data_IF_473508070300
#
_entry.id   IF_473508070300
#
_cell.length_a   1.000
_cell.length_b   1.000
_cell.length_c   1.000
_cell.angle_alpha   90.00
_cell.angle_beta   90.00
_cell.angle_gamma   90.00
#
_symmetry.space_group_name_H-M   'P 1'
#
loop_
_entity.id
_entity.type
_entity.pdbx_description
1 polymer ?
#
# COMPACT_ATOMS: atom_id res chain seq x y z
N UNK A 1 -14.84 -15.98 27.91
CA UNK A 1 -15.36 -14.78 27.38
C UNK A 1 -14.89 -14.64 26.01
N UNK A 2 -15.25 -15.39 25.06
CA UNK A 2 -14.73 -15.26 23.49
C UNK A 2 -14.33 -13.46 23.61
N UNK A 3 -13.11 -13.04 23.38
CA UNK A 3 -12.19 -11.92 23.01
C UNK A 3 -13.11 -11.68 21.55
N UNK A 4 -13.53 -10.25 21.64
CA UNK A 4 -14.28 -10.16 20.58
C UNK A 4 -12.97 -9.48 19.65
N UNK A 5 -12.93 -9.57 18.20
CA UNK A 5 -11.99 -9.37 17.42
C UNK A 5 -11.64 -7.92 17.37
N UNK A 6 -10.63 -7.45 17.91
CA UNK A 6 -10.67 -6.35 17.21
C UNK A 6 -10.10 -5.95 15.48
N UNK A 7 -9.89 -6.64 15.03
CA UNK A 7 -8.67 -6.39 13.70
C UNK A 7 -9.13 -7.32 12.66
N UNK A 8 -9.53 -7.22 11.25
CA UNK A 8 -9.37 -8.46 10.33
C UNK A 8 -7.95 -8.12 9.20
N UNK A 9 -7.52 -8.75 9.46
CA UNK A 9 -6.61 -9.03 8.22
C UNK A 9 -6.88 -9.57 6.63
N UNK A 10 -7.29 -8.63 5.28
CA UNK A 10 -7.29 -9.38 3.98
C UNK A 10 -6.11 -9.15 3.70
N UNK A 11 -6.57 -10.77 3.52
CA UNK A 11 -5.02 -11.07 2.41
C UNK A 11 -5.57 -11.28 0.99
N UNK A 12 -5.15 -10.64 -0.03
CA UNK A 12 -5.77 -11.76 -1.52
C UNK A 12 -4.14 -11.78 -1.90
N UNK A 13 -4.85 -13.33 -2.70
CA UNK A 13 -4.02 -14.14 -3.18
C UNK A 13 -4.25 -14.52 -4.70
N UNK A 14 -3.35 -14.21 -5.79
CA UNK A 14 -3.50 -14.90 -6.95
C UNK A 14 -1.95 -15.79 -7.39
N UNK A 15 -2.14 -16.82 -7.97
CA UNK A 15 -1.29 -17.58 -8.30
C UNK A 15 0.04 -17.56 -7.37
N UNK A 16 -0.57 -17.84 -5.95
CA UNK A 16 0.80 -17.68 -5.14
C UNK A 16 1.10 -19.19 -4.00
N UNK A 17 0.36 -20.24 -4.29
CA UNK A 17 0.38 -21.13 -3.88
C UNK A 17 1.35 -21.66 -2.42
N UNK A 18 2.68 -21.40 -2.95
CA UNK A 18 3.63 -21.27 -2.07
C UNK A 18 4.01 -20.42 -1.39
N UNK A 19 4.07 -19.20 -1.38
CA UNK A 19 3.92 -17.82 -0.99
C UNK A 19 2.63 -17.56 0.15
N UNK A 20 1.78 -18.22 0.01
CA UNK A 20 0.45 -17.56 0.48
C UNK A 20 0.22 -19.01 1.90
N UNK A 21 1.25 -19.59 1.77
CA UNK A 21 1.61 -20.77 3.06
C UNK A 21 2.48 -19.61 3.45
N UNK A 22 3.09 -19.17 3.33
CA UNK A 22 4.45 -18.76 4.52
C UNK A 22 3.82 -17.15 4.93
N UNK A 23 3.18 -16.64 4.32
CA UNK A 23 2.49 -15.38 4.49
C UNK A 23 1.44 -16.03 5.86
N UNK A 24 0.66 -16.80 5.69
CA UNK A 24 0.06 -17.53 6.92
C UNK A 24 0.71 -18.14 7.90
N UNK A 25 1.77 -18.87 7.53
CA UNK A 25 2.50 -18.84 8.90
C UNK A 25 3.41 -18.09 9.19
N UNK A 26 3.08 -16.49 8.84
CA UNK A 26 4.09 -15.67 9.80
C UNK A 26 2.02 -14.99 10.70
N UNK A 27 1.40 -15.15 10.40
CA UNK A 27 0.47 -14.86 10.63
C UNK A 27 -0.24 -15.50 12.22
N UNK A 28 -0.04 -17.31 11.68
CA UNK A 28 -0.27 -17.64 12.78
C UNK A 28 1.10 -17.77 13.77
N UNK A 29 1.85 -18.03 13.89
CA UNK A 29 2.92 -17.14 14.63
C UNK A 29 2.99 -16.26 16.02
N UNK A 30 1.65 -15.20 15.57
CA UNK A 30 1.96 -14.16 16.50
C UNK A 30 1.40 -14.74 17.81
N UNK A 31 2.44 -14.88 18.44
CA UNK A 31 1.55 -15.45 19.59
C UNK A 31 1.12 -14.86 20.80
N UNK A 32 0.44 -14.68 21.55
CA UNK A 32 -0.36 -14.19 22.48
C UNK A 32 -1.47 -13.21 22.20
N UNK A 33 -2.24 -12.97 20.64
CA UNK A 33 -3.13 -12.49 20.29
C UNK A 33 -4.25 -13.46 19.89
N UNK A 34 -5.58 -13.15 20.16
CA UNK A 34 -6.64 -13.94 20.12
C UNK A 34 -7.89 -12.93 19.60
N UNK A 35 -7.68 -11.84 18.73
CA UNK A 35 -8.36 -10.52 18.96
C UNK A 35 -8.35 -10.46 17.65
N UNK A 36 -8.23 -11.32 16.97
CA UNK A 36 -8.18 -11.23 15.00
C UNK A 36 -8.87 -12.00 14.07
N UNK A 37 -8.93 -11.82 13.06
CA UNK A 37 -9.58 -12.46 12.16
C UNK A 37 -8.91 -12.15 10.72
N UNK A 38 -8.79 -13.15 9.68
CA UNK A 38 -8.09 -13.46 8.96
C UNK A 38 -8.83 -13.53 7.86
N UNK A 39 -8.76 -13.28 6.35
CA UNK A 39 -10.17 -13.50 5.09
C UNK A 39 -9.43 -13.17 4.45
N UNK A 40 -8.72 -14.24 3.87
CA UNK A 40 -7.86 -14.68 2.36
C UNK A 40 -9.03 -14.52 1.17
N UNK A 41 -8.60 -13.70 0.24
CA UNK A 41 -9.80 -13.61 -0.79
C UNK A 41 -8.86 -14.18 -2.19
N UNK A 42 -8.86 -15.24 -3.06
CA UNK A 42 -8.85 -16.16 -4.17
C UNK A 42 -8.67 -15.06 -5.05
N UNK A 43 -8.62 -14.16 -5.75
CA UNK A 43 -8.70 -14.03 -6.83
C UNK A 43 -8.82 -14.79 -8.24
N UNK A 44 -9.43 -15.79 -8.32
CA UNK A 44 -9.54 -16.87 -9.46
C UNK A 44 -7.84 -17.44 -10.03
N UNK A 45 -7.40 -17.83 -8.70
CA UNK A 45 -6.18 -18.52 -9.25
C UNK A 45 -6.22 -19.39 -9.91
N UNK A 46 -5.32 -20.15 -10.20
CA UNK A 46 -5.49 -21.21 -11.40
C UNK A 46 -4.25 -22.53 -10.68
N UNK A 47 -2.89 -21.40 -9.97
CA UNK A 47 -2.02 -22.69 -9.66
C UNK A 47 -2.11 -23.82 -8.21
N UNK A 48 -2.99 -23.64 -7.94
CA UNK A 48 -3.64 -24.60 -6.21
C UNK A 48 -3.82 -23.78 -5.18
N UNK A 49 -3.99 -22.50 -5.09
CA UNK A 49 -3.47 -21.64 -4.68
C UNK A 49 -4.86 -21.45 -3.24
N UNK A 50 -6.01 -21.59 -4.19
CA UNK A 50 -7.28 -21.83 -3.11
C UNK A 50 -7.26 -23.30 -2.30
N UNK A 51 -6.73 -24.26 -2.74
CA UNK A 51 -6.55 -25.59 -2.03
C UNK A 51 -5.13 -25.49 -0.97
N UNK A 52 -4.28 -24.74 -1.15
CA UNK A 52 -3.20 -24.88 -0.64
C UNK A 52 -3.89 -24.15 0.67
N UNK A 53 -4.21 -22.68 0.89
CA UNK A 53 -5.38 -21.88 1.97
C UNK A 53 -5.81 -22.93 2.59
N UNK A 54 -6.89 -23.94 1.94
CA UNK A 54 -7.66 -24.51 2.68
C UNK A 54 -6.84 -26.02 3.37
N UNK A 55 -6.03 -26.88 3.02
CA UNK A 55 -5.38 -27.63 3.21
C UNK A 55 -4.52 -26.53 4.82
N UNK A 56 -4.13 -25.54 4.77
CA UNK A 56 -3.52 -24.80 5.52
C UNK A 56 -4.50 -24.53 6.75
N UNK A 57 -5.76 -23.66 6.91
CA UNK A 57 -6.78 -23.90 7.82
C UNK A 57 -7.14 -24.94 8.23
N UNK A 58 -7.27 -26.24 7.56
CA UNK A 58 -7.34 -27.50 8.16
C UNK A 58 -6.24 -28.56 8.78
N UNK A 59 -5.32 -27.52 9.25
CA UNK A 59 -4.15 -27.75 10.00
C UNK A 59 -4.16 -27.04 10.71
N UNK A 60 -4.32 -25.48 10.67
CA UNK A 60 -4.54 -24.10 11.77
C UNK A 60 -5.93 -24.28 12.04
N UNK A 61 -6.97 -24.60 12.73
CA UNK A 61 -8.54 -24.95 12.50
C UNK A 61 -8.57 -24.16 14.14
N UNK A 62 -7.80 -23.61 14.85
CA UNK A 62 -7.38 -22.76 15.48
C UNK A 62 -7.04 -20.92 15.25
N UNK A 63 -7.04 -20.97 14.27
CA UNK A 63 -6.84 -19.66 13.66
C UNK A 63 -8.58 -19.14 13.36
N UNK A 64 -9.08 -18.04 13.48
CA UNK A 64 -10.42 -17.35 12.66
C UNK A 64 -9.82 -17.06 11.26
N UNK A 65 -10.36 -18.03 10.20
CA UNK A 65 -9.68 -17.71 8.86
C UNK A 65 -11.15 -17.86 8.37
N UNK A 66 -11.70 -17.63 6.93
CA UNK A 66 -12.50 -16.92 6.27
C UNK A 66 -11.74 -17.26 4.44
N UNK A 67 -12.22 -18.21 4.16
CA UNK A 67 -11.75 -18.21 2.35
C UNK A 67 -13.07 -17.97 1.61
N UNK A 68 -12.52 -16.22 0.61
CA UNK A 68 -14.04 -15.86 -0.42
C UNK A 68 -13.14 -16.08 -1.65
N UNK A 69 -13.80 -16.17 -2.79
CA UNK A 69 -13.20 -16.25 -4.13
C UNK A 69 -13.97 -14.65 -4.63
N UNK A 70 -12.87 -13.85 -5.16
CA UNK A 70 -13.38 -12.54 -5.83
C UNK A 70 -13.17 -13.32 -7.84
N UNK A 71 -14.13 -13.45 -8.46
CA UNK A 71 -14.07 -13.33 -9.99
C UNK A 71 -13.39 -12.64 -10.89
N UNK A 72 -13.50 -11.33 -10.55
CA UNK A 72 -13.00 -9.89 -11.35
C UNK A 72 -11.67 -9.71 -11.25
N UNK A 73 -10.56 -10.01 -12.00
CA UNK A 73 -8.98 -9.85 -11.66
C UNK A 73 -8.74 -8.67 -11.31
N UNK A 74 -7.58 -8.63 -10.30
CA UNK A 74 -6.99 -7.57 -9.72
C UNK A 74 -7.20 -7.39 -8.38
N UNK A 75 -5.67 -7.02 -7.51
CA UNK A 75 -5.91 -6.81 -6.06
C UNK A 75 -6.93 -6.09 -5.56
N UNK A 76 -6.64 -4.86 -6.19
CA UNK A 76 -8.20 -3.80 -5.78
C UNK A 76 -9.46 -4.67 -5.31
N UNK A 77 -9.80 -5.42 -6.64
CA UNK A 77 -11.55 -6.19 -6.21
C UNK A 77 -11.43 -7.05 -5.26
N UNK A 78 -10.34 -7.97 -5.32
CA UNK A 78 -9.62 -8.74 -4.13
C UNK A 78 -9.76 -8.18 -2.73
N UNK A 79 -9.60 -6.96 -2.38
CA UNK A 79 -9.57 -6.56 -1.43
C UNK A 79 -10.43 -5.58 -0.75
N UNK A 80 -11.30 -5.26 -1.79
CA UNK A 80 -12.89 -4.97 -1.62
C UNK A 80 -13.76 -6.11 -1.78
N UNK A 81 -13.56 -7.13 -2.06
CA UNK A 81 -14.36 -8.26 -1.38
C UNK A 81 -14.08 -9.01 -0.02
N UNK A 82 -12.82 -8.83 0.16
CA UNK A 82 -12.41 -8.83 1.27
C UNK A 82 -12.86 -8.17 2.45
N UNK A 83 -12.88 -6.69 2.14
CA UNK A 83 -13.66 -5.78 2.91
C UNK A 83 -14.54 -5.47 3.12
N UNK A 84 -15.69 -5.50 2.39
CA UNK A 84 -17.07 -6.33 2.65
C UNK A 84 -17.19 -7.22 3.35
N UNK A 85 -16.48 -8.61 3.79
CA UNK A 85 -16.55 -9.27 4.84
C UNK A 85 -16.36 -9.30 6.74
N UNK A 86 -15.42 -7.83 6.13
CA UNK A 86 -14.70 -7.35 7.44
C UNK A 86 -16.32 -6.67 8.69
N UNK A 87 -16.06 -7.37 9.56
CA UNK A 87 -17.48 -6.90 10.77
C UNK A 87 -16.33 -6.75 11.97
N UNK A 88 -15.02 -6.56 11.75
CA UNK A 88 -14.06 -6.01 13.51
C UNK A 88 -14.23 -4.50 12.83
N UNK A 89 -13.55 -3.96 14.06
CA UNK A 89 -13.89 -2.38 13.72
C UNK A 89 -12.58 -1.81 13.38
N UNK A 90 -11.32 -2.48 13.50
CA UNK A 90 -10.19 -2.22 12.22
C UNK A 90 -9.91 -3.18 11.04
N UNK A 91 -9.46 -2.71 10.33
CA UNK A 91 -9.39 -3.11 8.79
C UNK A 91 -7.55 -3.31 8.74
N UNK A 92 -6.61 -4.37 8.01
CA UNK A 92 -5.52 -4.12 7.42
C UNK A 92 -5.97 -5.04 6.46
N UNK A 93 -4.73 -4.45 5.59
CA UNK A 93 -4.28 -5.36 3.95
C UNK A 93 -2.91 -5.88 4.17
N UNK A 94 -3.00 -7.36 3.73
CA UNK A 94 -1.58 -7.86 3.60
C UNK A 94 -1.42 -8.78 2.63
N UNK A 95 -0.09 -8.59 1.62
CA UNK A 95 -0.28 -9.05 0.24
C UNK A 95 0.64 -10.37 0.78
N UNK A 96 0.10 -11.18 0.26
CA UNK A 96 0.57 -12.71 0.30
C UNK A 96 1.53 -13.12 0.22
N UNK A 97 2.69 -12.62 -0.40
CA UNK A 97 3.79 -12.82 -0.74
C UNK A 97 5.09 -12.58 0.36
N UNK A 98 4.30 -11.75 1.60
CA UNK A 98 5.44 -11.19 2.49
C UNK A 98 5.02 -11.90 3.62
N UNK A 99 6.09 -11.52 4.51
CA UNK A 99 6.08 -11.85 6.05
C UNK A 99 5.82 -10.89 7.31
N UNK A 100 5.12 -11.24 8.25
CA UNK A 100 4.83 -10.57 9.57
C UNK A 100 6.26 -11.55 10.45
N UNK A 101 6.75 -10.07 10.91
CA UNK A 101 7.49 -10.46 12.03
C UNK A 101 6.79 -10.84 13.39
N UNK A 102 7.34 -11.73 14.44
CA UNK A 102 6.65 -11.33 15.39
C UNK A 102 6.35 -10.51 16.25
N UNK A 103 5.45 -10.08 17.15
CA UNK A 103 5.21 -9.30 17.79
C UNK A 103 4.44 -8.12 17.35
N UNK A 104 4.43 -7.56 15.71
CA UNK A 104 3.32 -7.11 14.76
C UNK A 104 1.55 -7.00 15.12
N UNK A 105 0.79 -8.20 15.57
CA UNK A 105 -0.11 -8.15 16.03
C UNK A 105 -0.39 -7.45 17.45
N UNK A 106 0.50 -8.17 18.45
CA UNK A 106 0.26 -7.49 19.50
C UNK A 106 0.70 -5.84 19.82
N UNK A 107 1.13 -5.65 18.92
CA UNK A 107 1.64 -3.95 18.62
C UNK A 107 0.46 -3.42 18.19
N UNK A 108 0.27 -3.88 17.28
CA UNK A 108 -1.52 -3.73 16.73
C UNK A 108 -2.60 -3.25 17.71
N UNK A 109 -2.76 -4.55 18.19
CA UNK A 109 -4.20 -4.77 19.39
C UNK A 109 -3.75 -3.46 20.00
N UNK A 110 -2.24 -3.69 20.85
CA UNK A 110 -1.87 -2.39 22.11
C UNK A 110 -2.28 -1.27 21.61
N UNK A 111 -2.04 -0.96 20.61
CA UNK A 111 -2.19 0.33 19.82
C UNK A 111 -3.31 0.67 19.73
N UNK A 112 -4.53 -0.20 19.35
CA UNK A 112 -5.95 0.48 18.99
C UNK A 112 -6.18 0.72 20.53
N UNK A 113 -6.06 -0.21 21.77
CA UNK A 113 -6.53 -0.14 23.09
C UNK A 113 -5.88 1.63 23.17
N UNK A 114 -4.37 1.89 22.87
CA UNK A 114 -4.14 2.81 23.65
C UNK A 114 -4.49 4.30 23.06
N UNK A 115 -5.25 4.21 21.29
CA UNK A 115 -5.52 5.28 20.53
C UNK A 115 -6.65 4.83 20.25
N UNK A 116 -8.08 5.23 21.49
CA UNK A 116 -9.60 4.55 20.53
C UNK A 116 -10.33 5.41 19.73
N UNK A 117 -9.23 6.65 19.55
CA UNK A 117 -10.35 7.67 18.41
C UNK A 117 -9.43 7.54 16.92
N UNK A 118 -8.12 6.93 16.65
CA UNK A 118 -7.55 6.94 16.16
C UNK A 118 -8.76 6.46 15.00
N UNK A 119 -8.41 6.65 13.35
CA UNK A 119 -9.06 6.56 12.14
C UNK A 119 -7.95 5.45 11.70
N UNK A 120 -6.79 5.98 11.75
CA UNK A 120 -5.73 5.19 10.97
C UNK A 120 -4.60 5.21 12.40
N UNK A 121 -4.21 3.92 12.18
CA UNK A 121 -2.86 3.59 13.15
C UNK A 121 -1.80 3.01 12.04
N UNK A 122 -0.50 3.48 12.16
CA UNK A 122 0.37 3.37 11.21
C UNK A 122 1.72 2.81 11.78
N UNK A 123 2.61 1.99 11.35
CA UNK A 123 4.09 1.77 11.38
C UNK A 123 5.21 1.63 10.16
N UNK A 124 6.14 1.82 11.18
CA UNK A 124 6.98 1.88 9.98
C UNK A 124 7.42 0.28 9.31
N UNK A 125 8.17 0.42 7.72
CA UNK A 125 8.50 -0.97 6.97
C UNK A 125 9.41 -0.58 6.75
N UNK A 126 10.81 -2.08 6.72
CA UNK A 126 11.74 -2.25 6.56
C UNK A 126 11.73 -2.88 5.28
N UNK A 127 11.95 -2.13 4.04
CA UNK A 127 12.51 -2.81 2.69
C UNK A 127 13.41 -3.98 2.39
N UNK A 128 13.22 -4.75 2.14
CA UNK A 128 14.74 -5.61 1.86
C UNK A 128 14.89 -5.62 0.42
N UNK A 129 16.05 -5.44 -0.14
CA UNK A 129 15.94 -5.29 -1.33
C UNK A 129 16.78 -6.61 -1.72
N UNK A 130 16.85 -7.00 -3.12
CA UNK A 130 18.16 -7.59 -3.72
C UNK A 130 19.60 -7.26 -3.83
N UNK A 131 19.16 -6.62 -3.49
CA UNK A 131 20.86 -5.76 -3.29
C UNK A 131 21.40 -5.70 -2.11
N UNK A 132 21.03 -6.52 -1.05
CA UNK A 132 21.08 -5.97 0.60
C UNK A 132 21.48 -4.90 0.78
N UNK A 133 21.16 -4.34 0.06
CA UNK A 133 20.27 -2.53 1.16
C UNK A 133 19.13 -2.79 1.35
N UNK A 134 19.09 -2.37 2.68
CA UNK A 134 17.39 -2.14 3.53
C UNK A 134 16.80 -0.25 3.24
N UNK A 135 15.52 -0.25 3.64
CA UNK A 135 15.36 1.50 3.06
C UNK A 135 14.29 1.19 4.15
N UNK A 136 14.63 2.27 4.83
CA UNK A 136 13.06 2.59 6.11
C UNK A 136 12.05 3.40 5.90
N UNK A 137 10.82 2.78 5.46
CA UNK A 137 10.28 3.93 5.10
C UNK A 137 9.08 3.68 6.28
N UNK A 138 9.22 5.63 6.77
CA UNK A 138 8.39 5.54 8.21
C UNK A 138 7.36 5.77 7.88
N UNK A 139 6.15 5.92 8.88
CA UNK A 139 4.85 6.15 8.98
C UNK A 139 5.09 7.53 10.09
N UNK A 140 4.42 8.77 9.18
CA UNK A 140 4.82 9.95 9.27
C UNK A 140 3.09 10.58 9.54
N UNK A 141 2.48 10.83 10.82
CA UNK A 141 1.27 11.89 11.01
C UNK A 141 1.29 13.58 10.97
N UNK A 142 2.65 14.15 10.46
CA UNK A 142 2.85 15.24 10.55
C UNK A 142 2.57 15.96 8.87
N UNK A 143 1.83 16.91 8.56
CA UNK A 143 1.43 17.37 6.79
C UNK A 143 0.89 16.09 6.09
N UNK A 144 0.07 14.70 6.48
CA UNK A 144 0.21 13.85 5.81
C UNK A 144 0.01 13.56 4.61
N UNK A 145 -0.88 14.55 3.92
CA UNK A 145 -0.76 14.77 2.54
C UNK A 145 0.25 14.94 1.19
N UNK A 146 0.96 16.10 1.97
CA UNK A 146 2.34 16.09 1.57
C UNK A 146 3.04 14.85 1.56
N UNK A 147 3.31 14.47 2.92
CA UNK A 147 3.96 13.28 3.19
C UNK A 147 3.95 11.91 2.12
N UNK A 148 2.50 11.76 2.03
CA UNK A 148 2.00 10.56 1.34
C UNK A 148 1.83 10.99 -0.22
N UNK A 149 1.91 11.94 -0.67
CA UNK A 149 2.32 12.68 -2.36
C UNK A 149 3.93 12.24 -2.78
N UNK A 150 4.72 12.52 -1.79
CA UNK A 150 5.89 12.38 -2.04
C UNK A 150 6.69 11.21 -1.54
N UNK A 151 6.31 10.42 -0.09
CA UNK A 151 6.99 9.46 0.12
C UNK A 151 5.92 7.96 0.45
N UNK A 152 4.71 7.92 0.11
CA UNK A 152 3.68 7.18 0.62
C UNK A 152 4.09 6.36 1.39
N UNK A 153 3.53 7.43 2.70
CA UNK A 153 2.93 6.81 4.13
C UNK A 153 2.07 6.23 4.63
N UNK A 154 1.23 5.77 3.14
CA UNK A 154 0.10 4.60 3.46
C UNK A 154 0.17 3.86 2.42
N UNK A 155 1.24 2.85 2.28
CA UNK A 155 1.20 1.93 1.25
C UNK A 155 0.26 0.72 2.13
N UNK A 156 0.21 -0.45 1.56
CA UNK A 156 -0.66 -1.66 1.39
C UNK A 156 -0.74 -1.84 3.15
N UNK A 157 0.34 -2.21 3.52
CA UNK A 157 1.15 -3.06 4.80
C UNK A 157 1.32 -2.48 5.76
N UNK A 158 1.64 -0.78 5.42
CA UNK A 158 2.34 0.03 7.25
C UNK A 158 0.53 0.58 7.67
N UNK A 159 -0.34 0.27 7.54
CA UNK A 159 -0.82 0.54 8.28
C UNK A 159 -2.59 0.11 8.81
N UNK A 160 -3.39 -0.17 9.49
CA UNK A 160 -4.55 -0.12 9.99
C UNK A 160 -5.54 0.57 10.16
N UNK A 161 -6.87 0.35 9.24
CA UNK A 161 -7.67 1.83 9.34
C UNK A 161 -9.16 1.42 9.99
N UNK A 162 -10.08 2.15 10.43
CA UNK A 162 -11.04 1.92 10.85
C UNK A 162 -11.93 1.60 9.96
N UNK A 163 -13.05 0.42 9.89
CA UNK A 163 -13.51 -0.25 8.97
C UNK A 163 -14.32 0.44 8.26
N UNK A 164 -15.04 1.12 9.13
CA UNK A 164 -16.09 2.02 8.44
C UNK A 164 -16.01 3.50 7.85
N UNK A 165 -14.57 3.59 8.15
CA UNK A 165 -13.75 5.16 7.83
C UNK A 165 -13.38 4.72 5.83
N UNK A 166 -12.56 3.74 6.00
CA UNK A 166 -12.46 2.86 4.73
C UNK A 166 -13.36 2.52 3.89
N UNK A 167 -14.92 2.19 4.35
CA UNK A 167 -16.05 1.96 3.38
C UNK A 167 -16.54 3.18 3.13
N UNK A 168 -16.35 4.51 3.99
CA UNK A 168 -17.14 5.75 3.24
C UNK A 168 -16.15 6.31 2.73
N UNK A 169 -14.88 6.51 3.01
CA UNK A 169 -13.59 6.80 1.71
C UNK A 169 -13.92 6.29 0.29
N UNK A 170 -15.05 4.76 -0.10
CA UNK A 170 -15.27 4.13 -1.31
C UNK A 170 -14.22 3.06 -1.29
N UNK A 171 -13.65 2.42 0.07
CA UNK A 171 -12.66 1.43 -0.53
C UNK A 171 -11.77 1.80 -1.90
N UNK A 172 -11.33 0.40 -2.00
CA UNK A 172 -9.99 0.18 -3.16
C UNK A 172 -10.83 0.95 -4.48
N UNK A 173 -9.83 1.43 -5.60
CA UNK A 173 -10.20 1.80 -6.81
C UNK A 173 -10.27 0.74 -7.73
N UNK A 174 -11.21 -0.07 -8.10
CA UNK A 174 -11.35 -1.43 -8.79
C UNK A 174 -11.00 -1.17 -10.50
N UNK A 175 -10.87 0.36 -10.61
CA UNK A 175 -10.33 0.83 -11.78
C UNK A 175 -8.80 0.65 -11.90
N UNK A 176 -8.12 0.81 -10.98
CA UNK A 176 -7.10 0.65 -10.80
C UNK A 176 -6.24 -0.50 -11.05
N UNK A 177 -4.70 -0.42 -11.96
CA UNK A 177 -4.08 -1.64 -11.34
C UNK A 177 -2.59 -1.61 -11.01
N UNK A 178 -2.60 -0.66 -10.54
CA UNK A 178 -1.43 -0.01 -9.78
C UNK A 178 -1.18 1.45 -9.34
N UNK A 179 -0.82 1.62 -8.27
CA UNK A 179 -0.46 2.93 -7.46
C UNK A 179 -2.39 2.88 -6.99
N UNK A 180 -2.91 1.95 -6.28
CA UNK A 180 -4.03 2.18 -6.29
C UNK A 180 -4.01 2.34 -4.74
N UNK A 181 -3.32 1.73 -3.64
CA UNK A 181 -2.56 2.19 -1.92
C UNK A 181 -2.36 3.87 -2.27
N UNK A 182 -1.42 4.12 -3.53
CA UNK A 182 -1.32 5.57 -3.19
C UNK A 182 -2.45 6.47 -3.71
N UNK A 183 -3.36 6.39 -4.12
CA UNK A 183 -4.71 6.76 -4.70
C UNK A 183 -6.31 6.60 -3.54
N UNK A 184 -5.87 5.57 -2.59
CA UNK A 184 -6.35 5.28 -1.48
C UNK A 184 -6.17 6.16 -0.79
N UNK A 185 -5.17 6.02 -0.27
CA UNK A 185 -3.98 6.63 1.03
C UNK A 185 -4.58 8.13 0.32
N UNK A 186 -4.55 9.16 -0.26
CA UNK A 186 -5.08 10.49 -0.87
C UNK A 186 -6.05 10.51 -0.64
N UNK A 187 -7.08 9.69 -1.08
CA UNK A 187 -8.72 9.82 -0.17
C UNK A 187 -8.92 9.74 1.31
N UNK A 188 -8.37 8.52 1.77
CA UNK A 188 -7.94 8.77 3.30
C UNK A 188 -7.90 9.74 3.93
N UNK A 189 -6.52 10.41 2.97
CA UNK A 189 -5.73 11.80 4.15
C UNK A 189 -7.26 12.82 3.59
N UNK A 190 -7.46 13.09 2.62
CA UNK A 190 -8.60 13.98 2.27
C UNK A 190 -9.99 13.93 3.61
N UNK A 191 -10.38 12.96 3.90
CA UNK A 191 -11.23 12.88 5.25
C UNK A 191 -10.44 13.47 6.33
N UNK A 192 -9.43 14.19 6.60
CA UNK A 192 -8.78 14.47 7.69
C UNK A 192 -9.14 13.72 8.82
N UNK A 193 -8.29 12.48 8.55
CA UNK A 193 -8.31 11.20 9.71
C UNK A 193 -7.59 11.08 11.05
N UNK A 194 -8.37 11.15 12.48
CA UNK A 194 -7.16 11.01 13.44
C UNK A 194 -6.28 9.91 13.20
N UNK A 195 -4.61 10.41 12.94
CA UNK A 195 -3.76 9.20 12.82
C UNK A 195 -2.91 9.31 13.96
N UNK A 196 -2.42 7.72 14.33
CA UNK A 196 -1.24 7.74 15.38
C UNK A 196 -0.17 6.86 14.55
N UNK A 197 0.64 7.08 15.12
CA UNK A 197 1.83 6.06 15.26
C UNK A 197 2.01 5.32 16.19
N UNK A 198 2.12 3.69 15.99
CA UNK A 198 2.20 2.79 16.70
C UNK A 198 4.37 2.70 16.93
N UNK A 199 5.01 2.91 16.13
CA UNK A 199 6.36 2.87 16.49
C UNK A 199 7.06 4.00 16.70
N UNK A 200 8.12 3.63 17.77
CA UNK A 200 8.86 4.23 18.41
C UNK A 200 10.15 4.61 17.48
N UNK A 201 10.52 5.76 17.72
CA UNK A 201 12.36 5.56 16.51
C UNK A 201 13.29 5.11 17.00
N UNK A 202 12.90 4.21 18.04
CA UNK A 202 13.88 3.05 18.63
C UNK A 202 13.47 1.83 17.76
N UNK A 203 12.25 1.62 17.41
CA UNK A 203 11.45 0.15 17.03
C UNK A 203 12.26 -0.45 16.15
N UNK A 204 12.37 -1.76 16.20
CA UNK A 204 12.35 -2.68 14.96
C UNK A 204 11.35 -2.72 14.41
N UNK A 205 11.05 -2.32 12.79
CA UNK A 205 10.12 -2.65 11.98
C UNK A 205 9.71 -3.91 11.82
N UNK A 206 8.44 -4.05 11.75
CA UNK A 206 7.52 -5.71 12.22
C UNK A 206 7.01 -5.99 10.85
N UNK A 207 7.22 -5.19 9.51
CA UNK A 207 6.49 -5.84 8.46
C UNK A 207 7.65 -5.34 7.52
N UNK A 208 8.69 -6.56 6.73
CA UNK A 208 9.77 -6.57 5.96
C UNK A 208 8.73 -7.14 4.16
N UNK A 209 8.33 -6.11 3.51
CA UNK A 209 7.94 -6.36 2.21
C UNK A 209 9.52 -7.01 1.43
N UNK A 210 9.24 -7.85 0.54
CA UNK A 210 9.67 -8.78 -0.18
C UNK A 210 9.73 -8.50 -1.67
N UNK A 211 10.73 -8.22 -2.27
CA UNK A 211 10.90 -7.53 -3.69
C UNK A 211 11.18 -9.34 -4.60
N UNK A 212 9.82 -9.04 -5.10
CA UNK A 212 10.24 -10.45 -5.45
C UNK A 212 10.22 -9.84 -7.67
N UNK A 213 11.25 -10.67 -8.22
CA UNK A 213 10.73 -10.57 -9.74
C UNK A 213 9.37 -10.51 -9.88
N UNK A 214 8.66 -11.26 -9.83
CA UNK A 214 6.98 -10.99 -10.10
C UNK A 214 6.20 -9.51 -9.30
N UNK A 215 6.88 -9.34 -8.57
CA UNK A 215 6.71 -8.42 -7.64
C UNK A 215 5.85 -7.14 -9.06
N UNK A 216 4.24 -6.14 -8.33
CA UNK A 216 3.70 -5.18 -9.27
C UNK A 216 5.31 -4.02 -9.24
N UNK A 217 5.82 -3.69 -8.48
CA UNK A 217 6.56 -2.59 -8.34
C UNK A 217 7.75 -3.23 -8.71
N UNK A 218 8.12 -4.65 -9.08
CA UNK A 218 9.67 -5.35 -9.69
C UNK A 218 10.05 -4.56 -11.21
N UNK A 219 8.68 -4.62 -11.72
CA UNK A 219 8.67 -4.56 -13.39
C UNK A 219 8.86 -2.92 -13.68
N UNK A 220 8.82 -3.04 -15.27
CA UNK A 220 9.39 -1.60 -15.53
C UNK A 220 8.40 -0.74 -15.74
N UNK A 221 8.04 0.65 -15.38
CA UNK A 221 7.17 1.38 -15.92
C UNK A 221 6.36 1.35 -16.95
N UNK A 222 7.53 1.61 -17.93
CA UNK A 222 7.45 1.96 -19.16
C UNK A 222 6.50 0.61 -19.94
N UNK A 223 6.50 -0.42 -19.21
CA UNK A 223 5.93 -1.32 -20.17
C UNK A 223 4.11 -1.34 -19.94
N UNK A 224 3.77 -0.90 -18.99
CA UNK A 224 2.06 -0.52 -18.83
C UNK A 224 2.03 0.95 -18.26
N UNK A 225 2.48 2.15 -19.29
CA UNK A 225 2.47 3.81 -19.15
C UNK A 225 0.73 3.93 -18.61
N UNK A 226 -0.36 3.39 -19.14
CA UNK A 226 -1.38 3.81 -18.63
C UNK A 226 -2.29 3.43 -17.03
N UNK A 227 -0.91 2.57 -16.77
CA UNK A 227 -1.74 2.16 -15.58
C UNK A 227 -1.07 3.21 -14.40
N UNK A 228 0.31 3.57 -14.65
CA UNK A 228 0.81 4.29 -13.24
C UNK A 228 -0.39 5.97 -13.30
N UNK A 229 -0.25 6.16 -15.14
CA UNK A 229 -0.79 7.81 -15.45
C UNK A 229 -2.75 7.76 -15.13
N UNK A 230 -3.46 6.63 -15.06
CA UNK A 230 -4.49 6.39 -14.55
C UNK A 230 -4.86 6.75 -12.64
N UNK A 231 -3.98 6.12 -12.22
CA UNK A 231 -3.62 6.78 -10.93
C UNK A 231 -3.62 8.00 -10.37
N UNK A 232 -2.29 9.03 -10.94
CA UNK A 232 -2.24 9.99 -10.73
C UNK A 232 -3.18 11.10 -11.52
N UNK A 233 -4.36 10.84 -12.27
CA UNK A 233 -5.32 10.90 -13.24
C UNK A 233 -6.22 11.43 -11.65
N UNK A 234 -6.68 10.30 -11.18
CA UNK A 234 -7.26 10.10 -10.32
C UNK A 234 -7.40 11.01 -8.78
N UNK A 235 -5.97 10.81 -8.55
CA UNK A 235 -5.62 11.38 -7.07
C UNK A 235 -5.23 13.44 -7.66
N UNK A 236 -5.18 13.70 -9.34
CA UNK A 236 -5.13 14.70 -9.27
C UNK A 236 -6.93 15.49 -9.51
N UNK A 237 -7.62 14.84 -9.73
CA UNK A 237 -9.28 15.02 -9.66
C UNK A 237 -9.80 14.86 -8.51
N UNK A 238 -8.87 14.43 -7.39
CA UNK A 238 -9.74 14.31 -5.80
C UNK A 238 -9.35 15.45 -5.15
N UNK A 239 -7.68 15.63 -5.60
CA UNK A 239 -7.20 17.13 -5.03
C UNK A 239 -7.52 18.22 -5.77
N UNK A 240 -8.07 18.48 -6.68
CA UNK A 240 -9.14 19.96 -7.44
C UNK A 240 -9.77 20.13 -6.69
N UNK A 241 -10.95 19.37 -5.92
CA UNK A 241 -12.01 19.63 -5.18
C UNK A 241 -11.91 19.92 -3.96
N UNK A 242 -10.87 19.28 -3.27
CA UNK A 242 -10.98 19.31 -1.43
C UNK A 242 -9.50 19.36 -1.48
N UNK A 243 -8.52 19.73 -2.49
CA UNK A 243 -6.36 20.47 -1.26
C UNK A 243 -6.37 20.95 -2.91
N UNK A 244 -6.40 21.73 -3.35
CA UNK A 244 -6.32 22.33 -4.89
C UNK A 244 -4.30 23.04 -4.72
N UNK A 245 -3.86 23.31 -3.25
CA UNK A 245 -2.55 23.78 -3.13
C UNK A 245 -1.80 22.16 -2.97
N UNK A 246 -2.38 21.29 -3.39
CA UNK A 246 -1.21 19.66 -3.48
C UNK A 246 -0.91 19.71 -4.58
N UNK A 247 -1.91 20.40 -5.59
CA UNK A 247 -1.27 20.03 -6.81
C UNK A 247 -0.61 19.61 -7.64
N UNK A 248 0.41 20.63 -6.76
CA UNK A 248 2.12 20.86 -6.98
C UNK A 248 2.46 19.96 -7.20
N UNK A 249 2.17 18.81 -6.41
CA UNK A 249 3.09 17.60 -5.71
C UNK A 249 2.18 16.22 -6.79
N UNK A 250 1.26 16.50 -7.42
CA UNK A 250 0.98 15.88 -8.50
C UNK A 250 1.53 15.65 -9.69
N UNK A 251 2.22 17.25 -10.32
CA UNK A 251 2.83 17.61 -10.85
C UNK A 251 4.60 17.02 -10.69
N UNK A 252 4.97 16.95 -9.55
CA UNK A 252 6.40 16.52 -9.60
C UNK A 252 6.15 15.07 -9.66
N UNK A 253 4.83 14.47 -9.02
CA UNK A 253 4.95 12.54 -9.45
C UNK A 253 5.28 12.22 -10.96
N UNK A 254 4.07 13.31 -12.10
CA UNK A 254 4.52 13.01 -13.52
C UNK A 254 5.85 13.08 -13.52
N UNK A 255 6.87 13.94 -13.28
CA UNK A 255 7.56 14.15 -13.88
C UNK A 255 8.93 13.76 -13.12
N UNK A 256 8.17 12.97 -11.84
CA UNK A 256 9.49 11.83 -11.61
C UNK A 256 8.98 10.43 -12.13
N UNK A 257 7.74 10.28 -12.80
CA UNK A 257 7.37 9.21 -13.39
C UNK A 257 8.07 9.08 -14.95
N UNK A 258 7.86 10.50 -15.83
CA UNK A 258 8.40 10.66 -16.76
C UNK A 258 9.98 10.30 -16.82
N UNK A 259 10.79 10.73 -15.96
CA UNK A 259 11.77 10.67 -15.84
C UNK A 259 11.98 8.77 -15.47
N UNK A 260 11.32 8.05 -15.13
CA UNK A 260 11.76 6.55 -14.57
C UNK A 260 11.59 5.89 -16.43
N UNK A 261 10.18 6.77 -17.17
CA UNK A 261 10.38 5.90 -18.48
C UNK A 261 11.05 6.47 -19.14
N UNK A 262 12.16 7.61 -19.17
CA UNK A 262 12.60 7.89 -19.95
C UNK A 262 14.39 6.75 -19.76
N UNK A 263 14.54 6.65 -18.68
CA UNK A 263 15.51 5.95 -18.24
C UNK A 263 15.67 4.26 -18.76
N UNK A 264 14.24 4.12 -18.50
CA UNK A 264 13.60 2.71 -18.86
C UNK A 264 13.60 2.51 -21.26
N UNK A 265 13.90 3.73 -21.69
CA UNK A 265 13.91 4.04 -23.10
C UNK A 265 12.91 4.21 -23.59
N UNK A 266 12.06 4.24 -22.67
CA UNK A 266 10.35 4.62 -23.77
C UNK A 266 10.70 6.67 -23.18
N UNK A 267 11.05 6.98 -24.81
CA UNK A 267 11.62 8.61 -24.51
C UNK A 267 9.77 8.81 -25.21
N UNK A 268 9.07 8.53 -26.23
CA UNK A 268 8.02 9.21 -26.41
C UNK A 268 6.93 9.59 -24.94
N UNK A 269 6.90 8.29 -24.53
CA UNK A 269 5.89 8.38 -23.03
C UNK A 269 6.16 9.02 -21.97
N UNK A 270 7.74 9.19 -21.98
CA UNK A 270 8.51 10.05 -20.98
C UNK A 270 8.26 11.68 -21.39
N UNK A 271 8.25 12.34 -23.05
CA UNK A 271 8.13 13.43 -23.39
C UNK A 271 6.57 13.71 -22.96
N UNK A 272 5.92 13.18 -23.78
CA UNK A 272 4.44 13.12 -23.52
C UNK A 272 4.27 13.47 -21.92
N UNK A 273 4.55 12.65 -21.05
CA UNK A 273 4.17 12.93 -19.65
C UNK A 273 5.02 14.38 -18.81
N UNK A 274 6.06 14.44 -19.34
CA UNK A 274 7.06 15.48 -18.98
C UNK A 274 6.22 16.69 -19.31
N UNK A 275 5.08 17.04 -20.65
CA UNK A 275 4.94 17.85 -21.53
C UNK A 275 3.66 18.22 -20.15
N UNK A 276 2.91 17.12 -19.89
CA UNK A 276 1.68 17.20 -18.90
C UNK A 276 1.99 17.40 -17.40
N UNK A 277 3.38 17.31 -16.77
CA UNK A 277 3.90 17.11 -15.50
C UNK A 277 3.35 18.75 -14.72
N UNK A 278 3.55 19.76 -15.53
CA UNK A 278 3.48 21.23 -14.89
C UNK A 278 1.68 21.05 -14.40
N UNK A 279 1.58 20.77 -12.96
CA UNK A 279 0.62 21.33 -12.34
C UNK A 279 0.32 22.15 -10.79
N UNK A 280 -0.76 22.54 -10.92
CA UNK A 280 -0.35 23.48 -9.75
C UNK A 280 0.40 24.50 -9.83
N UNK A 281 1.40 25.17 -8.90
CA UNK A 281 2.25 26.01 -8.80
C UNK A 281 3.73 25.58 -9.31
N UNK A 282 3.23 24.50 -9.95
CA UNK A 282 4.80 23.25 -10.31
C UNK A 282 5.17 24.19 -11.72
N UNK A 283 6.31 24.90 -11.87
CA UNK A 283 6.78 25.55 -12.96
C UNK A 283 7.46 24.81 -14.01
N UNK A 284 7.39 24.77 -15.16
CA UNK A 284 8.00 24.04 -16.45
C UNK A 284 9.48 23.34 -16.23
N UNK A 285 10.57 24.63 -15.64
CA UNK A 285 11.73 24.65 -14.98
C UNK A 285 11.62 23.28 -13.79
N UNK A 286 11.22 23.47 -12.93
CA UNK A 286 11.12 22.33 -11.83
C UNK A 286 10.65 21.25 -12.09
N UNK A 287 10.11 20.62 -12.87
CA UNK A 287 9.29 19.68 -13.66
C UNK A 287 10.56 18.81 -14.37
N UNK A 288 11.54 20.06 -15.43
CA UNK A 288 12.10 19.20 -15.81
C UNK A 288 13.41 18.96 -14.89
N UNK A 289 13.94 19.74 -14.15
CA UNK A 289 15.07 19.47 -12.89
C UNK A 289 14.53 17.88 -12.20
N UNK A 290 13.42 18.01 -11.65
CA UNK A 290 12.60 16.49 -11.24
C UNK A 290 12.66 15.18 -12.26
N UNK A 291 12.39 15.16 -13.99
CA UNK A 291 12.45 14.25 -14.69
C UNK A 291 14.43 13.90 -15.04
N UNK A 292 15.12 14.91 -15.01
CA UNK A 292 16.49 14.79 -15.22
C UNK A 292 17.45 13.96 -13.82
N UNK A 293 17.07 14.34 -13.06
CA UNK A 293 17.21 13.65 -11.40
C UNK A 293 16.61 12.27 -11.81
N UNK A 294 15.77 11.95 -12.09
CA UNK A 294 15.11 10.94 -11.99
C UNK A 294 15.87 10.01 -12.75
N UNK A 295 15.84 10.48 -14.35
CA UNK A 295 16.11 9.92 -15.24
C UNK A 295 17.73 9.36 -15.07
N UNK A 296 18.50 10.36 -14.69
CA UNK A 296 20.01 9.57 -13.75
C UNK A 296 19.92 9.01 -13.00
N UNK A 297 19.44 8.92 -11.40
CA UNK A 297 19.68 8.76 -10.60
C UNK A 297 18.87 7.31 -10.30
N UNK A 298 17.70 7.01 -11.34
CA UNK A 298 16.60 5.96 -10.72
C UNK A 298 15.49 6.61 -9.49
N UNK A 299 14.64 5.01 -9.28
CA UNK A 299 13.79 5.02 -8.20
C UNK A 299 14.19 5.87 -6.56
N UNK A 300 15.40 5.82 -6.56
CA UNK A 300 16.14 6.25 -5.15
C UNK A 300 16.17 8.06 -5.50
N UNK A 301 15.84 9.16 -6.74
CA UNK A 301 16.30 9.93 -6.65
C UNK A 301 14.85 10.68 -6.15
N UNK A 302 13.44 10.41 -6.07
CA UNK A 302 12.27 10.62 -5.80
C UNK A 302 12.74 11.51 -4.66
N UNK A 303 13.33 11.42 -3.66
CA UNK A 303 13.82 11.79 -2.80
C UNK A 303 14.53 13.48 -2.70
N UNK A 304 15.36 12.98 -3.46
CA UNK A 304 16.84 13.71 -3.73
C UNK A 304 15.98 14.79 -4.40
N UNK A 305 15.14 14.63 -5.88
CA UNK A 305 14.49 15.95 -6.43
C UNK A 305 13.28 16.71 -5.65
N UNK A 306 12.61 15.75 -4.47
CA UNK A 306 11.74 16.67 -3.47
C UNK A 306 12.47 17.47 -2.66
N UNK A 307 13.65 17.55 -2.29
CA UNK A 307 14.40 18.34 -1.73
C UNK A 307 15.18 19.35 -2.66
N UNK A 308 14.96 19.93 -3.27
CA UNK A 308 15.61 20.22 -4.64
C UNK A 308 14.13 21.53 -4.88
N UNK A 309 13.10 20.98 -4.99
CA UNK A 309 12.36 21.72 -4.94
C UNK A 309 11.36 22.97 -3.74
#
# INVERSE_FOLDING_TARGET
>A
MMTENHASIVVPVYNRATAIVRCLDSIAMQRGVEAFSVIVVDNNSTDGSAAAVSAWHDAHSEIDLMQVTETRQGAAAARNKGLNMVTTPYVMFFDSDDEMRQGHLERLIKGIDKNPMADILGWNMLYELPTGRNYLTKFITAKPIYNHLTRVILATENYAVKTDFIKKAGGWDGGLRGWDDYELGVRLLLCDPAMANLDNDSDDPLVCPRFTADSITGRLFSTDPGKWEKALDRIEDNLKEKCPEALYWVGYRRAVLAGMYAREGAAAEASRLLAAAPCGKLSRPKARICYEVTRLMGKGARHAAALML
#
